data_IF_544869497182
#
_entry.id   IF_544869497182
#
_cell.length_a   1.000
_cell.length_b   1.000
_cell.length_c   1.000
_cell.angle_alpha   90.00
_cell.angle_beta   90.00
_cell.angle_gamma   90.00
#
_symmetry.space_group_name_H-M   'P 1'
#
loop_
_entity.id
_entity.type
_entity.pdbx_description
1 polymer ?
#
# COMPACT_ATOMS: atom_id res chain seq x y z
N UNK A 1 37.24 -1.11 -2.09
CA UNK A 1 36.60 -2.20 -2.97
C UNK A 1 35.24 -2.38 -3.20
N UNK A 2 34.75 -1.96 -4.25
CA UNK A 2 32.84 -1.74 -4.66
C UNK A 2 32.24 -2.80 -5.11
N UNK A 3 33.34 -3.66 -5.82
CA UNK A 3 32.73 -4.66 -6.88
C UNK A 3 32.26 -5.54 -6.49
N UNK A 4 31.68 -6.34 -5.04
CA UNK A 4 30.51 -6.94 -4.93
C UNK A 4 29.15 -6.93 -4.91
N UNK A 5 29.08 -5.34 -4.40
CA UNK A 5 27.30 -5.08 -3.95
C UNK A 5 26.81 -5.12 -4.81
N UNK A 6 27.00 -5.19 -6.46
CA UNK A 6 26.23 -5.48 -7.68
C UNK A 6 25.60 -6.54 -8.13
N UNK A 7 26.64 -7.80 -7.52
CA UNK A 7 25.88 -9.11 -7.78
C UNK A 7 24.90 -9.65 -6.96
N UNK A 8 24.38 -8.99 -6.05
CA UNK A 8 23.77 -9.64 -4.77
C UNK A 8 22.11 -9.30 -5.42
N UNK A 9 21.52 -10.57 -5.27
CA UNK A 9 19.90 -10.81 -6.17
C UNK A 9 19.01 -11.19 -5.22
N UNK A 10 18.32 -10.76 -4.34
CA UNK A 10 17.30 -11.94 -3.72
C UNK A 10 16.09 -12.16 -5.21
N UNK A 11 15.84 -13.15 -5.04
CA UNK A 11 14.42 -13.30 -5.40
C UNK A 11 13.51 -14.48 -4.94
N UNK A 12 12.62 -14.02 -4.36
CA UNK A 12 11.59 -14.43 -3.60
C UNK A 12 10.18 -14.73 -4.45
N UNK A 13 8.86 -15.99 -4.08
CA UNK A 13 8.10 -15.85 -5.07
C UNK A 13 7.01 -16.38 -3.99
N UNK A 14 5.75 -15.99 -4.63
CA UNK A 14 5.10 -16.00 -3.05
C UNK A 14 3.17 -15.25 -4.04
N UNK A 15 2.37 -15.84 -3.39
CA UNK A 15 1.00 -15.53 -3.64
C UNK A 15 0.56 -14.76 -2.58
N UNK A 16 0.01 -13.56 -3.09
CA UNK A 16 -1.06 -12.89 -2.05
C UNK A 16 -1.91 -13.33 -1.53
N UNK A 17 -2.57 -13.28 -0.27
CA UNK A 17 -3.23 -13.46 0.46
C UNK A 17 -4.62 -12.36 0.59
N UNK A 18 -6.59 -12.48 0.32
CA UNK A 18 -7.02 -11.49 0.53
C UNK A 18 -6.81 -11.24 1.70
N UNK A 19 -6.96 -11.90 2.94
CA UNK A 19 -6.35 -11.63 4.35
C UNK A 19 -5.07 -10.45 4.84
N UNK A 20 -4.22 -10.75 3.80
CA UNK A 20 -2.97 -9.42 3.96
C UNK A 20 -3.36 -8.70 3.39
N UNK A 21 -4.18 -8.33 2.33
CA UNK A 21 -3.96 -6.98 1.71
C UNK A 21 -5.25 -6.01 2.63
N UNK A 22 -6.14 -7.01 3.58
CA UNK A 22 -6.87 -6.67 4.36
C UNK A 22 -6.20 -6.33 5.61
N UNK A 23 -5.57 -6.87 6.10
CA UNK A 23 -4.71 -6.11 7.64
C UNK A 23 -3.60 -5.38 7.14
N UNK A 24 -3.20 -5.03 5.58
CA UNK A 24 -2.39 -3.74 5.26
C UNK A 24 -3.44 -2.90 4.84
N UNK A 25 -4.47 -2.53 4.38
CA UNK A 25 -5.20 -1.37 4.25
C UNK A 25 -5.50 -0.81 5.70
N UNK A 26 -5.82 -1.64 6.57
CA UNK A 26 -6.32 -1.56 7.97
C UNK A 26 -5.59 -0.53 8.53
N UNK A 27 -4.41 -1.03 8.52
CA UNK A 27 -3.05 -0.76 8.56
C UNK A 27 -2.69 0.68 8.68
N UNK A 28 -3.06 0.80 6.97
CA UNK A 28 -2.72 2.18 6.28
C UNK A 28 -3.69 3.25 6.79
N UNK A 29 -4.69 2.44 6.98
CA UNK A 29 -6.40 3.63 7.34
C UNK A 29 -5.62 4.07 8.81
N UNK A 30 -5.52 3.30 9.56
CA UNK A 30 -5.72 3.51 11.05
C UNK A 30 -4.46 4.47 11.19
N UNK A 31 -3.66 4.77 10.24
CA UNK A 31 -1.97 5.73 10.90
C UNK A 31 -2.99 7.20 10.81
N UNK A 32 -1.93 7.40 11.72
CA UNK A 32 -2.66 9.56 12.11
C UNK A 32 -2.43 10.23 10.33
N UNK A 33 -1.65 10.06 9.79
CA UNK A 33 -2.00 10.57 7.84
C UNK A 33 -2.66 10.14 7.03
N UNK A 34 -3.36 8.63 7.57
CA UNK A 34 -3.63 7.49 6.93
C UNK A 34 -4.88 7.96 6.29
N UNK A 35 -4.94 6.97 5.20
CA UNK A 35 -6.42 6.62 4.06
C UNK A 35 -7.87 7.21 4.60
N UNK A 36 -8.22 7.30 6.14
CA UNK A 36 -9.39 7.31 6.74
C UNK A 36 -9.43 9.00 6.45
N UNK A 37 -8.72 9.88 5.83
CA UNK A 37 -8.90 11.28 5.90
C UNK A 37 -9.34 11.42 4.25
N UNK A 38 -8.91 10.38 3.55
CA UNK A 38 -9.53 10.40 2.23
C UNK A 38 -11.14 10.45 2.56
N UNK A 39 -11.33 9.26 3.02
CA UNK A 39 -13.06 9.25 3.14
C UNK A 39 -13.63 10.25 3.74
N UNK A 40 -12.91 10.99 4.96
CA UNK A 40 -13.55 11.99 5.56
C UNK A 40 -13.77 13.29 4.76
N UNK A 41 -13.22 13.48 4.09
CA UNK A 41 -12.69 14.08 2.87
C UNK A 41 -13.90 13.73 1.65
N UNK A 42 -14.01 13.18 1.19
CA UNK A 42 -14.82 12.92 0.13
C UNK A 42 -16.10 12.72 0.84
N UNK A 43 -16.40 12.22 2.41
CA UNK A 43 -17.82 11.74 2.74
C UNK A 43 -18.54 13.13 3.18
N UNK A 44 -17.84 14.22 3.37
CA UNK A 44 -17.94 15.89 3.78
C UNK A 44 -18.10 16.43 2.54
N UNK A 45 -17.99 16.20 1.56
CA UNK A 45 -17.62 17.05 0.24
C UNK A 45 -19.48 16.23 -0.32
N UNK A 46 -19.14 14.85 -0.51
CA UNK A 46 -20.83 14.56 -1.14
C UNK A 46 -21.51 15.29 0.26
N UNK A 47 -21.85 15.16 1.39
CA UNK A 47 -22.46 16.34 2.43
C UNK A 47 -23.01 17.28 2.44
N UNK A 48 -22.02 18.35 2.14
CA UNK A 48 -21.75 19.57 1.21
C UNK A 48 -22.64 19.77 0.03
N UNK A 49 -22.31 18.94 -1.00
CA UNK A 49 -22.81 19.17 -1.70
C UNK A 49 -24.35 18.90 -2.21
N UNK A 50 -24.89 17.99 -1.24
CA UNK A 50 -26.68 17.74 -0.95
C UNK A 50 -26.95 18.64 -0.22
N UNK A 51 -26.02 19.40 0.86
CA UNK A 51 -26.50 19.92 1.75
C UNK A 51 -27.08 21.72 1.19
N UNK A 52 -26.47 21.87 0.01
CA UNK A 52 -26.12 23.15 -0.84
C UNK A 52 -27.08 23.02 -1.83
N UNK A 53 -27.36 21.87 -2.36
CA UNK A 53 -28.51 21.45 -4.09
C UNK A 53 -29.46 22.36 -4.08
N UNK A 54 -30.44 23.40 -2.96
CA UNK A 54 -31.53 24.36 -3.31
C UNK A 54 -30.49 25.57 -2.91
N UNK A 55 -29.33 25.53 -3.10
CA UNK A 55 -28.59 26.87 -3.42
C UNK A 55 -27.85 27.31 -1.87
N UNK A 56 -27.21 27.92 -1.96
CA UNK A 56 -26.05 28.04 -0.59
C UNK A 56 -26.71 28.71 0.51
N UNK A 57 -27.91 29.93 -0.10
CA UNK A 57 -28.80 30.80 0.93
C UNK A 57 -30.05 29.80 2.00
N UNK A 58 -29.89 28.29 1.04
CA UNK A 58 -31.17 27.38 1.57
C UNK A 58 -30.31 26.14 2.34
N UNK A 59 -29.43 26.23 2.52
CA UNK A 59 -28.58 25.25 3.71
C UNK A 59 -29.45 24.62 4.33
N UNK A 60 -29.69 22.70 3.99
CA UNK A 60 -30.14 22.37 4.55
C UNK A 60 -29.53 21.41 5.71
N UNK A 61 -29.13 22.02 7.07
CA UNK A 61 -28.25 21.05 8.03
C UNK A 61 -29.03 19.84 8.25
N UNK A 62 -29.85 19.80 8.42
CA UNK A 62 -30.59 18.27 8.74
C UNK A 62 -30.19 16.95 7.24
N UNK A 63 -30.31 17.68 6.28
CA UNK A 63 -29.85 16.87 4.94
C UNK A 63 -27.96 16.71 4.91
N UNK A 64 -27.97 17.76 5.62
CA UNK A 64 -26.65 17.47 5.15
C UNK A 64 -25.54 16.12 6.18
N UNK A 65 -26.01 16.53 7.39
CA UNK A 65 -26.18 15.35 8.73
C UNK A 65 -26.57 14.18 7.73
N UNK A 66 -27.48 13.83 7.65
CA UNK A 66 -27.64 12.34 7.13
C UNK A 66 -27.20 11.85 6.14
N UNK A 67 -26.52 13.14 5.10
CA UNK A 67 -25.88 12.64 4.13
C UNK A 67 -24.63 12.38 4.50
N UNK A 68 -23.91 12.60 4.98
CA UNK A 68 -22.86 12.61 6.16
C UNK A 68 -22.88 11.28 7.02
N UNK A 69 -23.18 10.67 7.49
CA UNK A 69 -24.12 9.81 8.36
C UNK A 69 -23.98 8.26 7.18
N UNK A 70 -24.75 8.48 6.20
CA UNK A 70 -25.02 7.77 4.90
C UNK A 70 -23.50 7.44 4.56
N UNK A 71 -23.03 8.26 3.52
CA UNK A 71 -22.02 8.80 2.73
C UNK A 71 -20.72 8.17 3.45
N UNK A 72 -20.77 8.34 4.42
CA UNK A 72 -19.04 7.93 5.32
C UNK A 72 -18.76 6.68 5.41
N UNK A 73 -19.76 5.92 5.87
CA UNK A 73 -19.62 4.27 6.07
C UNK A 73 -19.59 3.74 4.69
N UNK A 74 -20.37 4.32 3.94
CA UNK A 74 -20.52 3.71 2.62
C UNK A 74 -19.46 3.91 1.63
N UNK A 75 -18.62 5.16 1.74
CA UNK A 75 -17.42 5.55 1.00
C UNK A 75 -16.20 3.79 1.78
N UNK A 76 -16.20 4.46 2.87
CA UNK A 76 -15.40 3.25 3.68
C UNK A 76 -15.57 1.76 3.36
N UNK A 77 -16.82 1.65 3.05
CA UNK A 77 -17.14 -0.23 2.51
C UNK A 77 -16.82 0.18 1.11
N UNK A 78 -17.13 1.10 0.42
CA UNK A 78 -16.63 0.75 -0.93
C UNK A 78 -15.00 0.69 -1.85
N UNK A 79 -14.29 1.42 -0.59
CA UNK A 79 -13.05 1.63 -0.56
C UNK A 79 -12.25 0.22 -0.36
N UNK A 80 -12.53 0.09 0.57
CA UNK A 80 -12.05 -1.23 1.41
C UNK A 80 -12.51 -2.97 0.95
N UNK A 81 -13.87 -2.42 -0.25
CA UNK A 81 -14.15 -3.82 -0.79
C UNK A 81 -13.51 -4.13 -2.03
N UNK A 82 -13.14 -2.59 -2.48
CA UNK A 82 -12.68 -2.37 -4.51
C UNK A 82 -11.80 -3.25 -4.52
N UNK A 83 -10.47 -3.46 -3.84
CA UNK A 83 -9.30 -3.84 -3.33
C UNK A 83 -9.62 -5.82 -3.87
N UNK A 84 -10.69 -5.92 -2.32
CA UNK A 84 -11.05 -7.24 -2.45
C UNK A 84 -11.47 -7.73 -3.94
N UNK A 85 -12.49 -7.12 -4.30
CA UNK A 85 -13.40 -7.50 -5.58
C UNK A 85 -12.63 -7.57 -6.68
N UNK A 86 -11.18 -7.05 -7.21
CA UNK A 86 -10.48 -7.14 -7.94
C UNK A 86 -9.21 -7.70 -7.97
N UNK A 87 -8.85 -8.73 -6.56
CA UNK A 87 -8.00 -9.27 -6.21
C UNK A 87 -7.88 -10.57 -6.85
N UNK A 88 -6.69 -10.96 -7.73
CA UNK A 88 -6.37 -12.07 -8.73
C UNK A 88 -5.48 -12.55 -7.44
N UNK A 89 -5.52 -14.21 -7.15
CA UNK A 89 -4.50 -14.97 -6.29
C UNK A 89 -3.52 -15.32 -7.40
N UNK A 90 -2.86 -14.25 -8.27
CA UNK A 90 -1.61 -14.32 -8.64
C UNK A 90 -0.22 -14.93 -8.39
N UNK A 91 0.66 -15.57 -8.90
CA UNK A 91 2.34 -16.00 -8.54
C UNK A 91 2.81 -14.63 -8.81
N UNK A 92 3.11 -13.97 -7.47
CA UNK A 92 4.31 -13.26 -7.43
C UNK A 92 5.91 -13.03 -7.79
N UNK A 93 6.81 -13.08 -8.31
CA UNK A 93 7.93 -13.35 -8.03
C UNK A 93 8.63 -11.53 -8.00
N UNK A 94 9.27 -11.50 -7.36
CA UNK A 94 10.08 -10.38 -6.50
C UNK A 94 11.14 -10.68 -6.71
N UNK A 95 12.13 -9.75 -7.55
CA UNK A 95 13.30 -9.57 -6.96
C UNK A 95 13.82 -8.26 -7.23
N UNK A 96 14.97 -8.04 -6.02
CA UNK A 96 15.46 -7.15 -5.43
C UNK A 96 16.73 -6.60 -5.79
N UNK A 97 17.93 -5.88 -5.71
CA UNK A 97 18.94 -5.74 -6.61
C UNK A 97 19.40 -3.95 -5.74
N UNK A 98 20.53 -3.77 -6.33
CA UNK A 98 21.25 -2.28 -5.74
C UNK A 98 19.79 -1.39 -6.82
N UNK A 99 20.14 -1.91 -8.02
CA UNK A 99 19.38 -0.62 -8.54
C UNK A 99 17.81 -0.32 -8.18
N UNK A 100 17.19 -1.60 -7.80
CA UNK A 100 15.70 -1.21 -6.95
C UNK A 100 15.01 -2.55 -7.41
N UNK A 101 13.71 -2.93 -7.74
CA UNK A 101 12.74 -4.10 -7.45
C UNK A 101 12.34 -4.42 -8.66
N UNK A 102 12.05 -5.54 -8.61
CA UNK A 102 11.31 -5.80 -9.94
C UNK A 102 10.20 -7.02 -9.74
N UNK A 103 8.89 -6.93 -10.02
CA UNK A 103 8.02 -7.48 -9.80
C UNK A 103 7.26 -8.25 -10.56
N UNK A 104 7.08 -9.47 -11.20
CA UNK A 104 6.04 -9.64 -12.46
C UNK A 104 5.22 -10.89 -11.37
N UNK A 105 3.90 -10.51 -12.41
CA UNK A 105 2.50 -11.09 -11.97
C UNK A 105 2.04 -11.79 -13.14
N UNK A 106 2.41 -12.94 -13.37
CA UNK A 106 1.88 -13.35 -14.87
C UNK A 106 2.69 -13.15 -15.64
N UNK A 107 1.85 -12.15 -16.89
CA UNK A 107 2.65 -11.68 -17.89
C UNK A 107 2.89 -10.18 -18.01
N UNK A 108 2.23 -9.42 -16.45
CA UNK A 108 2.56 -8.33 -16.16
C UNK A 108 3.91 -7.93 -15.43
N UNK A 109 4.99 -7.29 -15.54
CA UNK A 109 5.79 -6.80 -14.99
C UNK A 109 6.11 -5.43 -14.36
N UNK A 110 6.21 -5.10 -13.68
CA UNK A 110 7.08 -3.77 -12.65
C UNK A 110 8.54 -3.72 -12.77
N UNK A 111 9.04 -2.60 -12.38
CA UNK A 111 10.06 -2.06 -11.63
C UNK A 111 9.91 -0.68 -11.04
N UNK A 112 10.82 -1.05 -9.76
CA UNK A 112 10.92 0.93 -9.67
C UNK A 112 12.74 0.46 -9.07
N UNK A 113 13.30 2.38 -8.90
CA UNK A 113 14.09 2.28 -8.13
C UNK A 113 14.31 2.62 -6.97
N UNK A 114 14.93 2.34 -6.12
CA UNK A 114 15.06 2.80 -4.89
C UNK A 114 14.85 4.15 -4.49
N UNK A 115 14.95 5.16 -5.50
CA UNK A 115 14.73 6.81 -5.52
C UNK A 115 13.22 6.66 -5.09
N UNK A 116 11.94 5.90 -6.21
CA UNK A 116 10.83 5.94 -5.91
C UNK A 116 10.26 4.98 -4.46
N UNK A 117 11.21 4.77 -3.51
CA UNK A 117 10.50 4.24 -2.61
C UNK A 117 10.72 5.16 -1.53
N UNK A 118 9.19 5.36 -0.39
CA UNK A 118 9.45 6.32 0.58
C UNK A 118 10.12 5.62 2.26
N UNK A 119 9.49 4.19 2.73
CA UNK A 119 9.69 3.37 3.32
C UNK A 119 9.53 2.09 2.87
N UNK A 120 10.78 1.17 4.01
CA UNK A 120 10.73 -0.45 3.83
C UNK A 120 10.08 -0.28 5.31
N UNK A 121 8.87 -1.50 5.32
CA UNK A 121 8.37 -1.72 6.81
C UNK A 121 8.43 -2.79 7.32
N UNK A 122 9.09 -3.17 7.83
CA UNK A 122 9.22 -4.70 8.22
C UNK A 122 7.97 -5.02 9.99
N UNK A 123 7.37 -5.74 9.51
CA UNK A 123 6.16 -6.27 10.97
C UNK A 123 6.39 -8.03 10.82
N UNK A 124 5.79 -8.11 11.90
CA UNK A 124 5.82 -9.79 12.06
C UNK A 124 5.47 -10.63 10.92
N UNK A 125 4.57 -10.50 10.15
CA UNK A 125 4.24 -11.48 9.50
C UNK A 125 4.48 -10.86 7.84
N UNK A 126 4.95 -9.29 7.91
CA UNK A 126 5.03 -8.95 6.25
C UNK A 126 6.03 -7.90 6.06
N UNK A 127 6.91 -7.82 4.87
CA UNK A 127 7.77 -6.62 4.39
C UNK A 127 6.93 -6.06 3.46
N UNK A 128 6.96 -4.57 3.96
CA UNK A 128 6.00 -3.67 2.70
C UNK A 128 6.94 -2.82 2.41
N UNK A 129 7.18 -2.66 1.04
CA UNK A 129 7.89 -1.80 0.54
C UNK A 129 7.11 -0.50 -0.23
N UNK A 130 7.03 0.75 0.53
CA UNK A 130 6.17 1.68 0.03
C UNK A 130 6.73 2.69 -1.14
N UNK A 131 6.00 2.78 -2.25
CA UNK A 131 6.60 3.59 -2.78
C UNK A 131 5.76 5.36 -2.79
N UNK A 132 6.78 5.91 -3.25
CA UNK A 132 6.45 7.43 -2.70
C UNK A 132 4.80 8.02 -3.20
N UNK A 133 4.08 7.28 -4.07
CA UNK A 133 2.35 7.47 -4.57
C UNK A 133 1.38 6.96 -3.79
N UNK A 134 2.07 6.47 -2.46
CA UNK A 134 1.17 5.58 -1.59
C UNK A 134 0.77 3.91 -1.84
N UNK A 135 1.77 3.71 -3.06
CA UNK A 135 1.53 1.98 -3.23
C UNK A 135 2.43 1.14 -2.44
N UNK A 136 1.87 -0.14 -2.35
CA UNK A 136 3.12 -0.54 -1.39
C UNK A 136 3.12 -2.24 -2.26
N UNK A 137 4.06 -3.07 -1.91
CA UNK A 137 4.49 -3.85 -2.52
C UNK A 137 4.57 -4.80 -0.77
N UNK A 138 3.96 -5.90 -1.04
CA UNK A 138 3.54 -6.75 0.43
C UNK A 138 3.95 -7.84 -0.17
N UNK A 139 5.17 -8.27 0.96
CA UNK A 139 5.72 -9.41 0.74
C UNK A 139 5.38 -10.27 2.05
N UNK A 140 4.76 -11.53 2.34
CA UNK A 140 4.51 -12.35 3.19
C UNK A 140 5.56 -13.28 4.08
N UNK A 141 5.80 -13.41 5.20
CA UNK A 141 7.04 -13.46 5.61
C UNK A 141 7.38 -14.93 5.42
N UNK A 142 5.88 -15.91 4.81
CA UNK A 142 6.47 -17.13 4.31
C UNK A 142 7.01 -17.70 3.11
N UNK A 143 7.21 -16.00 2.16
CA UNK A 143 8.00 -15.68 0.76
C UNK A 143 9.07 -16.52 1.41
N UNK A 144 10.05 -16.50 2.41
CA UNK A 144 10.94 -16.84 2.61
C UNK A 144 10.97 -18.14 3.30
N UNK A 145 12.37 -19.10 3.04
CA UNK A 145 11.86 -19.99 3.21
C UNK A 145 12.62 -20.03 5.15
N UNK A 146 13.17 -19.41 5.48
CA UNK A 146 13.65 -18.85 6.98
C UNK A 146 13.73 -17.76 7.28
N UNK A 147 14.06 -17.12 8.76
CA UNK A 147 14.11 -16.25 9.92
C UNK A 147 15.34 -15.00 8.81
N UNK A 148 16.80 -16.21 8.84
CA UNK A 148 17.51 -15.53 8.19
C UNK A 148 17.98 -15.25 6.95
N UNK A 149 17.61 -15.71 6.15
CA UNK A 149 16.69 -15.52 4.30
C UNK A 149 16.29 -13.85 4.65
N UNK A 150 15.45 -14.14 5.30
CA UNK A 150 14.28 -12.93 6.01
C UNK A 150 14.86 -11.62 5.95
N UNK A 151 15.94 -11.73 7.26
CA UNK A 151 16.64 -10.82 7.67
C UNK A 151 17.78 -10.53 6.70
N UNK A 152 18.06 -11.06 5.95
CA UNK A 152 19.33 -10.70 4.71
C UNK A 152 18.41 -10.06 3.84
N UNK A 153 17.29 -9.89 3.08
CA UNK A 153 16.52 -9.64 2.37
C UNK A 153 16.24 -8.07 2.99
N UNK A 154 15.97 -8.04 4.20
CA UNK A 154 15.30 -6.58 4.90
C UNK A 154 16.74 -5.76 5.09
N UNK A 155 17.75 -6.69 5.37
CA UNK A 155 19.08 -5.47 5.83
C UNK A 155 19.24 -5.13 3.99
N UNK A 156 19.81 -5.74 3.11
CA UNK A 156 19.78 -5.09 1.95
C UNK A 156 19.59 -4.73 1.18
N UNK A 157 18.02 -4.47 1.62
CA UNK A 157 16.85 -3.62 0.30
C UNK A 157 16.98 -2.61 1.65
N UNK A 158 17.50 -2.23 3.10
CA UNK A 158 17.10 -0.72 3.23
C UNK A 158 18.42 -0.48 3.22
N UNK A 159 19.76 -1.27 3.27
CA UNK A 159 21.24 -0.61 2.59
C UNK A 159 21.27 0.02 1.30
N UNK A 160 20.40 -0.60 0.53
CA UNK A 160 20.30 -0.20 -0.94
C UNK A 160 19.11 1.13 -0.95
N UNK A 161 18.33 1.25 -0.29
CA UNK A 161 17.61 2.32 -0.33
C UNK A 161 18.17 3.55 0.27
N UNK A 162 18.92 3.34 1.75
CA UNK A 162 19.89 4.14 2.32
C UNK A 162 20.96 4.70 1.29
N UNK A 163 21.35 3.70 0.49
CA UNK A 163 22.48 4.31 -0.31
C UNK A 163 22.17 5.68 -1.40
N UNK A 164 20.69 5.19 -1.65
CA UNK A 164 20.11 6.50 -3.14
C UNK A 164 19.73 7.64 -2.20
N UNK A 165 19.47 7.75 -0.80
CA UNK A 165 18.73 9.24 0.06
C UNK A 165 19.70 9.52 0.91
N UNK A 166 21.41 9.20 0.76
CA UNK A 166 22.20 9.86 0.99
C UNK A 166 23.05 10.52 0.02
#
# INVERSE_FOLDING_TARGET
>A
MPLDRQAKMHTVSYTSTRGEIWRWYWRAWARPAGLWRYHVFIGLFIAAAYGTRDGFENFAIGRFFVTLLVAMPLCVLLFSLWPQLRFKADRRSLTINADGWTSRVGKISGSRAWADIRAIEDTDDTIAIIGNKGNALIVPRRAFPDEAARREFINDARCWHAAVAA
#
